data_IF_363262551240
#
_entry.id   IF_363262551240
#
_cell.length_a   1.000
_cell.length_b   1.000
_cell.length_c   1.000
_cell.angle_alpha   90.00
_cell.angle_beta   90.00
_cell.angle_gamma   90.00
#
_symmetry.space_group_name_H-M   'P 1'
#
loop_
_entity.id
_entity.type
_entity.pdbx_description
1 polymer ?
#
# COMPACT_ATOMS: atom_id res chain seq x y z
N UNK A 1 -34.82 15.50 -8.89
CA UNK A 1 -33.86 14.90 -8.50
C UNK A 1 -32.34 14.84 -9.87
N UNK A 2 -31.12 15.64 -9.74
CA UNK A 2 -30.52 15.91 -10.61
C UNK A 2 -29.80 14.61 -10.74
N UNK A 3 -29.32 14.12 -12.40
CA UNK A 3 -29.25 13.39 -13.48
C UNK A 3 -27.78 13.38 -12.65
N UNK A 4 -27.17 11.89 -12.60
CA UNK A 4 -25.65 11.52 -12.44
C UNK A 4 -24.68 12.61 -13.88
N UNK A 5 -25.35 12.68 -14.90
CA UNK A 5 -25.03 13.55 -15.92
C UNK A 5 -24.77 14.91 -15.60
N UNK A 6 -25.88 15.22 -14.91
CA UNK A 6 -26.01 16.77 -14.27
C UNK A 6 -24.81 17.36 -13.64
N UNK A 7 -24.54 16.30 -12.85
CA UNK A 7 -23.61 16.62 -11.23
C UNK A 7 -22.37 16.70 -11.81
N UNK A 8 -22.24 15.17 -12.95
CA UNK A 8 -20.97 15.28 -13.40
C UNK A 8 -20.33 16.60 -14.03
N UNK A 9 -21.46 17.42 -15.04
CA UNK A 9 -20.83 18.21 -15.58
C UNK A 9 -21.02 19.10 -14.91
N UNK A 10 -22.13 19.93 -13.73
CA UNK A 10 -21.57 20.87 -12.44
C UNK A 10 -19.96 21.12 -12.13
N UNK A 11 -19.84 19.59 -11.95
CA UNK A 11 -18.28 19.22 -11.13
C UNK A 11 -16.92 19.65 -12.05
N UNK A 12 -17.00 19.29 -13.26
CA UNK A 12 -16.28 19.51 -14.55
C UNK A 12 -16.21 21.37 -14.70
N UNK A 13 -17.50 21.94 -14.61
CA UNK A 13 -17.35 23.46 -14.88
C UNK A 13 -16.84 24.26 -13.56
N UNK A 14 -17.05 23.76 -12.34
CA UNK A 14 -16.18 24.21 -11.12
C UNK A 14 -14.75 23.45 -11.06
N UNK A 15 -14.58 22.40 -11.68
CA UNK A 15 -12.93 22.36 -11.58
C UNK A 15 -12.50 23.28 -12.80
N UNK A 16 -13.17 23.30 -13.62
CA UNK A 16 -12.51 24.17 -15.00
C UNK A 16 -12.20 25.93 -14.43
N UNK A 17 -12.82 26.26 -13.89
CA UNK A 17 -13.14 27.89 -13.77
C UNK A 17 -12.18 28.22 -12.82
N UNK A 18 -11.83 27.37 -11.93
CA UNK A 18 -11.05 27.75 -10.93
C UNK A 18 -9.40 27.42 -11.54
N UNK A 19 -9.26 25.99 -11.72
CA UNK A 19 -7.94 25.28 -12.42
C UNK A 19 -7.57 25.43 -13.92
N UNK A 20 -8.50 25.75 -14.66
CA UNK A 20 -8.39 25.96 -15.74
C UNK A 20 -7.51 24.32 -16.19
N UNK A 21 -8.02 23.45 -16.04
CA UNK A 21 -6.94 22.51 -16.53
C UNK A 21 -7.18 21.59 -17.78
N UNK A 22 -7.97 22.09 -18.48
CA UNK A 22 -8.26 21.17 -19.47
C UNK A 22 -7.69 20.96 -20.81
N UNK A 23 -6.86 21.89 -20.65
CA UNK A 23 -5.90 22.15 -21.61
C UNK A 23 -4.97 21.08 -21.60
N UNK A 24 -3.70 21.35 -20.75
CA UNK A 24 -3.02 20.20 -19.89
C UNK A 24 -3.47 19.04 -20.08
N UNK A 25 -4.77 18.75 -19.60
CA UNK A 25 -5.79 17.24 -19.31
C UNK A 25 -5.99 16.65 -20.35
N UNK A 26 -6.17 17.50 -21.14
CA UNK A 26 -6.36 17.16 -23.03
C UNK A 26 -5.47 16.64 -23.12
N UNK A 27 -4.37 16.89 -23.48
CA UNK A 27 -2.81 17.02 -23.60
C UNK A 27 -2.16 15.35 -23.20
N UNK A 28 -2.49 15.27 -22.22
CA UNK A 28 -2.40 13.63 -21.44
C UNK A 28 -3.11 12.63 -21.49
N UNK A 29 -4.55 13.23 -21.95
CA UNK A 29 -5.65 11.84 -22.25
C UNK A 29 -4.74 11.64 -23.58
N UNK A 30 -4.66 12.62 -24.64
CA UNK A 30 -4.14 12.36 -25.79
C UNK A 30 -3.01 11.57 -25.84
N UNK A 31 -1.98 11.22 -25.23
CA UNK A 31 -0.91 10.78 -25.06
C UNK A 31 -0.85 9.29 -25.54
N UNK A 32 -0.11 9.08 -26.81
CA UNK A 32 -0.09 7.63 -27.27
C UNK A 32 1.15 6.93 -26.57
N UNK A 33 1.14 5.70 -26.21
CA UNK A 33 1.85 4.82 -25.69
C UNK A 33 2.00 3.53 -26.68
N UNK A 34 3.57 3.18 -26.76
CA UNK A 34 3.36 2.03 -27.96
C UNK A 34 3.06 0.72 -26.77
N UNK A 35 2.64 -0.06 -27.84
CA UNK A 35 2.07 -1.04 -27.32
C UNK A 35 2.54 -2.97 -26.92
N UNK A 36 3.69 -2.88 -27.61
CA UNK A 36 4.49 -3.52 -27.36
C UNK A 36 4.89 -4.59 -25.86
N UNK A 37 4.79 -5.57 -25.82
CA UNK A 37 4.60 -6.34 -24.10
C UNK A 37 5.75 -6.24 -23.48
N UNK A 38 6.98 -5.43 -23.47
CA UNK A 38 8.05 -5.36 -22.97
C UNK A 38 8.03 -3.81 -22.08
N UNK A 39 6.74 -3.15 -22.86
CA UNK A 39 7.00 -1.99 -22.37
C UNK A 39 6.27 -1.80 -20.80
N UNK A 40 5.54 -2.54 -20.33
CA UNK A 40 4.64 -3.21 -19.51
C UNK A 40 6.03 -3.62 -18.15
N UNK A 41 7.05 -4.52 -19.08
CA UNK A 41 7.95 -4.58 -17.91
C UNK A 41 8.24 -3.49 -16.59
N UNK A 42 8.49 -2.52 -16.90
CA UNK A 42 8.52 -0.93 -16.22
C UNK A 42 6.76 -1.09 -14.83
N UNK A 43 6.16 -0.76 -15.50
CA UNK A 43 4.48 -0.97 -14.82
C UNK A 43 4.48 -1.96 -13.80
N UNK A 44 4.87 -3.47 -14.15
CA UNK A 44 5.22 -4.31 -12.91
C UNK A 44 6.33 -3.96 -11.73
N UNK A 45 7.05 -3.44 -11.99
CA UNK A 45 8.15 -2.62 -10.86
C UNK A 45 7.06 -1.83 -10.55
N UNK A 46 6.64 -0.68 -10.94
CA UNK A 46 5.51 0.25 -10.39
C UNK A 46 4.93 -0.20 -9.67
N UNK A 47 3.76 -0.96 -9.93
CA UNK A 47 3.04 -1.70 -9.45
C UNK A 47 3.11 -2.31 -8.14
N UNK A 48 4.24 -3.39 -8.14
CA UNK A 48 5.15 -4.09 -7.32
C UNK A 48 5.16 -2.45 -5.91
N UNK A 49 5.73 -1.72 -6.33
CA UNK A 49 6.44 -0.75 -5.23
C UNK A 49 5.12 0.14 -4.77
N UNK A 50 4.10 0.40 -5.61
CA UNK A 50 2.83 1.00 -5.03
C UNK A 50 2.43 0.03 -3.87
N UNK A 51 2.55 -1.42 -4.00
CA UNK A 51 2.17 -2.59 -2.91
C UNK A 51 2.80 -2.48 -2.26
N UNK A 52 4.35 -2.19 -2.19
CA UNK A 52 5.33 -2.04 -0.94
C UNK A 52 5.27 -1.50 -0.32
N UNK A 53 4.64 -0.35 -0.95
CA UNK A 53 4.65 1.43 -0.10
C UNK A 53 3.05 1.15 0.74
N UNK A 54 1.85 0.58 0.10
CA UNK A 54 0.47 -0.01 1.03
C UNK A 54 0.76 -0.97 2.10
N UNK A 55 1.61 -1.63 1.70
CA UNK A 55 1.66 -3.19 2.70
C UNK A 55 2.60 -2.11 3.77
N UNK A 56 3.70 -2.02 3.18
CA UNK A 56 4.83 -1.26 4.09
C UNK A 56 4.09 -0.23 5.28
N UNK A 57 3.33 0.59 4.94
CA UNK A 57 2.87 1.59 5.70
C UNK A 57 1.96 1.20 6.53
N UNK A 58 1.24 -0.22 6.63
CA UNK A 58 0.08 -1.37 7.50
C UNK A 58 1.21 -1.73 8.47
N UNK A 59 2.53 -2.47 7.75
CA UNK A 59 3.40 -2.61 8.81
C UNK A 59 3.97 -2.01 9.85
N UNK A 60 4.55 -0.71 9.09
CA UNK A 60 5.57 0.46 9.97
C UNK A 60 4.45 0.72 11.51
N UNK A 61 3.17 0.44 11.17
CA UNK A 61 1.83 0.78 12.26
C UNK A 61 2.55 -0.34 13.71
N UNK A 62 2.67 -1.43 13.26
CA UNK A 62 2.58 -2.63 14.27
C UNK A 62 4.12 -2.95 14.92
N UNK A 63 5.63 -2.74 13.85
CA UNK A 63 6.68 -2.78 14.10
C UNK A 63 7.38 -2.39 15.15
N UNK A 64 7.85 -2.55 15.57
CA UNK A 64 8.50 -1.75 16.91
C UNK A 64 9.88 -2.82 16.78
N UNK A 65 10.90 -1.71 16.23
CA UNK A 65 12.53 -1.62 15.61
C UNK A 65 13.31 -1.66 16.86
N UNK A 66 13.30 -2.01 17.80
CA UNK A 66 14.01 -2.11 19.27
C UNK A 66 14.92 -3.59 19.41
N UNK A 67 15.95 -3.46 19.95
CA UNK A 67 17.23 -4.57 20.12
C UNK A 67 16.69 -4.49 21.44
N UNK A 68 16.58 -4.31 22.71
CA UNK A 68 15.95 -4.45 23.33
C UNK A 68 15.80 -6.06 23.93
N UNK A 69 16.07 -6.96 24.45
CA UNK A 69 15.80 -7.98 24.95
C UNK A 69 14.71 -8.24 26.03
N UNK A 70 13.65 -9.57 25.28
CA UNK A 70 12.63 -9.61 25.95
C UNK A 70 12.29 -11.49 26.04
N UNK A 71 11.93 -11.80 26.68
CA UNK A 71 11.04 -12.88 26.78
C UNK A 71 10.00 -13.30 26.31
N UNK A 72 9.79 -14.18 25.22
CA UNK A 72 8.73 -14.24 24.41
C UNK A 72 7.37 -15.12 25.00
N UNK A 73 6.47 -14.31 25.42
CA UNK A 73 5.39 -14.80 26.21
C UNK A 73 4.00 -15.14 25.78
N UNK A 74 3.84 -15.13 24.53
CA UNK A 74 3.04 -14.76 23.58
C UNK A 74 2.35 -15.77 22.77
N UNK A 75 1.18 -16.05 21.80
CA UNK A 75 0.31 -17.02 21.36
C UNK A 75 1.51 -18.64 21.01
N UNK A 76 2.53 -17.74 20.25
CA UNK A 76 2.88 -18.92 19.26
C UNK A 76 4.20 -19.43 20.59
N UNK A 77 3.25 -21.21 20.46
CA UNK A 77 3.81 -21.64 21.64
C UNK A 77 5.29 -22.44 21.51
N UNK A 78 5.88 -22.91 20.49
CA UNK A 78 7.36 -22.85 20.58
C UNK A 78 8.03 -22.20 20.91
N UNK A 79 7.88 -20.39 20.65
CA UNK A 79 8.98 -19.89 21.56
C UNK A 79 8.45 -19.18 22.75
N UNK A 80 7.91 -20.00 23.21
CA UNK A 80 7.73 -19.26 24.97
C UNK A 80 9.05 -19.34 25.78
N UNK A 81 8.72 -18.14 26.44
CA UNK A 81 10.17 -18.38 27.05
C UNK A 81 11.66 -18.28 26.64
N UNK A 82 11.63 -17.81 25.55
CA UNK A 82 12.70 -17.52 24.85
C UNK A 82 13.26 -16.45 24.44
N UNK A 83 14.41 -15.57 24.66
CA UNK A 83 14.73 -14.62 24.57
C UNK A 83 15.09 -14.02 23.68
N UNK A 84 14.63 -12.82 23.04
CA UNK A 84 15.12 -12.14 21.45
C UNK A 84 14.32 -10.68 22.02
N UNK A 85 15.09 -10.30 20.65
CA UNK A 85 14.61 -8.79 20.43
C UNK A 85 12.86 -7.90 20.16
N UNK A 86 13.14 -7.20 21.27
CA UNK A 86 11.50 -6.75 20.55
C UNK A 86 11.03 -6.22 19.30
N UNK A 87 11.90 -6.33 17.89
CA UNK A 87 11.80 -6.56 17.07
C UNK A 87 11.10 -7.78 16.41
N UNK A 88 11.72 -8.93 16.85
CA UNK A 88 11.84 -9.94 16.62
C UNK A 88 10.27 -10.26 17.36
N UNK A 89 9.94 -10.21 18.81
CA UNK A 89 8.60 -10.35 18.81
C UNK A 89 7.30 -9.34 18.49
N UNK A 90 7.76 -8.43 18.21
CA UNK A 90 6.77 -7.79 17.12
C UNK A 90 6.16 -7.76 15.92
N UNK A 91 7.31 -8.63 15.49
CA UNK A 91 7.72 -9.66 14.06
C UNK A 91 6.41 -10.77 13.71
N UNK A 92 6.77 -11.52 15.20
CA UNK A 92 5.78 -12.48 15.38
C UNK A 92 4.05 -12.12 15.51
N UNK A 93 3.92 -10.86 16.57
CA UNK A 93 2.65 -10.19 16.91
C UNK A 93 1.98 -10.00 15.79
N UNK A 94 2.78 -9.69 14.52
CA UNK A 94 2.26 -8.80 13.35
C UNK A 94 1.71 -10.45 12.57
N UNK A 95 2.31 -11.54 12.90
CA UNK A 95 2.36 -12.55 12.09
C UNK A 95 0.88 -13.72 12.31
N UNK A 96 0.68 -13.45 13.86
CA UNK A 96 0.26 -14.13 14.73
C UNK A 96 -0.96 -13.59 15.61
N UNK A 97 -1.11 -12.64 15.24
CA UNK A 97 -2.17 -11.86 16.56
C UNK A 97 -2.48 -10.63 16.11
N UNK A 98 -2.31 -10.26 15.21
CA UNK A 98 -2.98 -9.21 14.47
C UNK A 98 -3.35 -9.61 13.16
N UNK A 99 -5.05 -9.62 12.88
CA UNK A 99 -5.99 -10.06 11.99
C UNK A 99 -5.72 -9.74 10.44
N UNK A 100 -5.20 -10.90 9.83
CA UNK A 100 -4.81 -10.61 8.36
C UNK A 100 -3.03 -10.05 8.25
N UNK A 101 -2.21 -9.54 9.63
CA UNK A 101 -0.99 -9.59 9.32
C UNK A 101 -0.41 -10.14 8.96
N UNK A 102 -0.34 -11.62 8.99
CA UNK A 102 0.63 -12.64 8.59
C UNK A 102 0.42 -12.27 6.67
N UNK A 103 -0.78 -12.69 6.39
CA UNK A 103 -1.13 -12.13 4.75
C UNK A 103 -0.67 -11.40 4.12
N UNK A 104 -0.90 -9.82 4.74
CA UNK A 104 0.06 -8.35 4.43
C UNK A 104 1.29 -8.75 4.47
N UNK A 105 1.91 -9.44 5.48
CA UNK A 105 3.58 -9.45 5.73
C UNK A 105 3.83 -10.25 4.45
N UNK A 106 3.19 -11.55 3.94
CA UNK A 106 3.43 -12.44 3.13
C UNK A 106 3.28 -11.39 1.81
N UNK A 107 2.41 -10.71 1.40
CA UNK A 107 1.92 -10.22 0.29
C UNK A 107 3.23 -8.83 0.08
N UNK A 108 3.89 -7.81 1.22
CA UNK A 108 5.00 -7.54 1.38
C UNK A 108 6.22 -8.04 0.86
N UNK A 109 6.31 -8.88 0.98
CA UNK A 109 7.85 -9.86 0.59
C UNK A 109 7.76 -10.35 -0.81
N UNK A 110 6.60 -10.75 -0.94
CA UNK A 110 6.32 -11.12 -2.42
C UNK A 110 6.67 -10.37 -3.40
N UNK A 111 6.12 -8.79 -3.02
CA UNK A 111 5.61 -7.95 -3.54
C UNK A 111 7.16 -7.15 -4.37
#
# INVERSE_FOLDING_TARGET
MKTMSAIAAAQGDAIDSRYHPSAALRRQLNKVFPTHWSFLLGEVALYSFIVLLLTGVYLTLFFDPSMAEVTYNGVYQPLRGVEMSRAYASALDISFEVRGGMFVRQVHHWA
#
